data_IF_117906739068
#
_entry.id   IF_117906739068
#
_cell.length_a   1.000
_cell.length_b   1.000
_cell.length_c   1.000
_cell.angle_alpha   90.00
_cell.angle_beta   90.00
_cell.angle_gamma   90.00
#
_symmetry.space_group_name_H-M   'P 1'
#
loop_
_entity.id
_entity.type
_entity.pdbx_description
1 polymer ?
#
# COMPACT_ATOMS: atom_id res chain seq x y z
N UNK A 1 0.37 20.58 13.58
CA UNK A 1 -1.18 20.65 13.14
C UNK A 1 -2.21 20.37 14.33
N UNK A 2 -3.23 20.92 14.01
CA UNK A 2 -4.41 20.67 15.04
C UNK A 2 -5.39 19.77 14.78
N UNK A 3 -5.93 19.22 15.81
CA UNK A 3 -7.32 18.19 15.37
C UNK A 3 -7.94 18.90 14.34
N UNK A 4 -8.55 19.23 13.96
CA UNK A 4 -9.27 20.25 13.07
C UNK A 4 -8.63 20.27 11.51
N UNK A 5 -7.42 20.46 12.08
CA UNK A 5 -6.47 20.95 10.32
C UNK A 5 -6.59 19.50 10.01
N UNK A 6 -6.10 18.54 11.19
CA UNK A 6 -6.29 17.30 10.31
C UNK A 6 -7.28 16.14 9.70
N UNK A 7 -8.17 16.50 10.42
CA UNK A 7 -9.30 16.73 10.03
C UNK A 7 -9.91 16.82 8.32
N UNK A 8 -9.97 18.22 8.62
CA UNK A 8 -10.11 18.84 6.97
C UNK A 8 -8.78 18.03 6.23
N UNK A 9 -8.31 17.60 6.25
CA UNK A 9 -6.94 17.60 5.03
C UNK A 9 -7.38 16.12 5.04
N UNK A 10 -7.59 15.11 5.68
CA UNK A 10 -7.98 13.60 5.64
C UNK A 10 -9.09 13.15 4.78
N UNK A 11 -10.15 14.23 5.45
CA UNK A 11 -11.58 14.15 4.72
C UNK A 11 -11.61 14.47 3.22
N UNK A 12 -10.72 15.38 2.92
CA UNK A 12 -10.64 16.44 1.50
C UNK A 12 -9.68 14.67 0.73
N UNK A 13 -8.90 14.66 1.52
CA UNK A 13 -8.32 13.56 0.56
C UNK A 13 -8.36 12.27 0.44
N UNK A 14 -9.41 11.80 1.64
CA UNK A 14 -10.38 10.71 1.36
C UNK A 14 -11.39 10.34 0.01
N UNK A 15 -11.75 11.36 -0.94
CA UNK A 15 -12.19 11.30 -2.06
C UNK A 15 -11.07 11.12 -3.45
N UNK A 16 -9.95 11.48 -3.19
CA UNK A 16 -9.20 11.33 -3.94
C UNK A 16 -8.85 10.24 -4.83
N UNK A 17 -8.55 9.85 -6.14
CA UNK A 17 -8.68 8.77 -6.93
C UNK A 17 -7.38 7.89 -6.04
N UNK A 18 -7.83 6.50 -6.66
CA UNK A 18 -6.70 5.98 -6.77
C UNK A 18 -5.59 6.11 -8.00
N UNK A 19 -5.36 6.30 -8.95
CA UNK A 19 -4.25 7.40 -9.69
C UNK A 19 -3.50 8.45 -8.78
N UNK A 20 -4.44 8.91 -8.24
CA UNK A 20 -3.89 10.00 -7.73
C UNK A 20 -2.55 9.47 -6.38
N UNK A 21 -3.52 8.45 -5.41
CA UNK A 21 -2.45 8.24 -4.82
C UNK A 21 -1.39 7.12 -5.05
N UNK A 22 -1.37 6.75 -6.42
CA UNK A 22 -0.70 5.61 -7.46
C UNK A 22 0.68 6.80 -7.86
N UNK A 23 0.61 8.17 -8.34
CA UNK A 23 1.04 9.35 -8.33
C UNK A 23 1.67 10.00 -7.50
N UNK A 24 1.36 9.63 -6.05
CA UNK A 24 1.97 10.45 -4.91
C UNK A 24 2.81 9.12 -4.12
N UNK A 25 3.01 7.93 -4.85
CA UNK A 25 3.69 6.99 -4.24
C UNK A 25 4.81 6.52 -5.36
N UNK A 26 4.38 6.71 -6.25
CA UNK A 26 6.13 6.78 -7.50
C UNK A 26 6.45 8.12 -7.76
N UNK A 27 5.89 9.56 -6.96
CA UNK A 27 6.54 10.43 -6.69
C UNK A 27 7.62 10.58 -5.60
N UNK A 28 7.58 9.28 -4.79
CA UNK A 28 8.01 8.97 -3.48
C UNK A 28 9.38 7.83 -4.06
N UNK A 29 8.97 7.04 -5.32
CA UNK A 29 10.22 5.86 -5.51
C UNK A 29 11.51 6.45 -5.72
N UNK A 30 12.42 6.13 -5.26
CA UNK A 30 13.63 5.81 -5.55
C UNK A 30 14.44 6.10 -7.06
N UNK A 31 13.38 5.48 -7.85
CA UNK A 31 14.11 5.52 -9.42
C UNK A 31 13.14 6.56 -9.99
N UNK A 32 11.92 7.49 -9.38
CA UNK A 32 11.22 8.41 -9.99
C UNK A 32 12.02 9.75 -11.25
N UNK A 33 13.17 9.89 -10.53
CA UNK A 33 13.91 10.20 -12.25
C UNK A 33 14.63 10.03 -13.26
N UNK A 34 14.35 8.11 -13.07
CA UNK A 34 14.90 7.22 -13.95
C UNK A 34 13.59 7.32 -15.06
N UNK A 35 12.46 7.98 -14.44
CA UNK A 35 11.33 7.32 -15.46
C UNK A 35 11.05 8.05 -16.48
N UNK A 36 10.70 7.77 -17.65
CA UNK A 36 10.06 8.57 -18.61
C UNK A 36 8.78 9.14 -18.38
N UNK A 37 7.48 9.61 -18.88
CA UNK A 37 6.12 10.35 -19.01
C UNK A 37 5.40 9.09 -19.30
N UNK A 38 5.90 8.55 -19.81
CA UNK A 38 5.08 6.86 -20.86
C UNK A 38 5.76 5.91 -19.91
N UNK A 39 6.30 5.76 -18.84
CA UNK A 39 6.68 4.55 -18.15
C UNK A 39 6.46 5.12 -16.89
N UNK A 40 5.81 6.18 -16.59
CA UNK A 40 5.02 6.50 -15.33
C UNK A 40 4.15 6.38 -15.33
N UNK A 41 3.06 6.91 -16.59
CA UNK A 41 2.04 6.28 -17.12
C UNK A 41 1.37 4.94 -17.05
N UNK A 42 2.57 3.99 -17.33
CA UNK A 42 2.17 2.70 -17.54
C UNK A 42 2.26 2.02 -16.13
N UNK A 43 3.13 2.29 -15.26
CA UNK A 43 3.01 2.05 -14.17
C UNK A 43 2.10 2.06 -13.27
N UNK A 44 1.57 3.35 -13.48
CA UNK A 44 -0.01 3.93 -12.33
C UNK A 44 -0.79 2.93 -13.03
N UNK A 45 -1.41 2.86 -14.38
CA UNK A 45 -2.63 2.13 -14.67
C UNK A 45 -2.02 0.56 -14.74
N UNK A 46 -0.72 0.08 -14.86
CA UNK A 46 -0.33 -1.28 -14.91
C UNK A 46 -0.59 -1.64 -13.58
N UNK A 47 -0.30 -1.33 -12.44
CA UNK A 47 0.02 -1.43 -11.15
C UNK A 47 -1.59 -1.29 -10.25
N UNK A 48 -2.40 -0.51 -10.83
CA UNK A 48 -3.47 0.13 -10.21
C UNK A 48 -4.81 -1.32 -11.02
N UNK A 49 -4.35 -1.96 -11.88
CA UNK A 49 -5.11 -3.11 -12.50
C UNK A 49 -4.59 -3.80 -12.21
N UNK A 50 -3.42 -4.38 -11.62
CA UNK A 50 -2.87 -5.78 -11.19
C UNK A 50 -3.01 -5.90 -10.07
N UNK A 51 -3.37 -5.20 -8.95
CA UNK A 51 -3.77 -4.74 -7.51
C UNK A 51 -5.22 -5.40 -7.93
N UNK A 52 -6.02 -4.86 -8.44
CA UNK A 52 -7.61 -5.15 -9.00
C UNK A 52 -7.79 -6.42 -9.30
N UNK A 53 -6.88 -6.76 -10.24
CA UNK A 53 -6.66 -8.11 -11.12
C UNK A 53 -6.90 -9.13 -9.93
N UNK A 54 -5.57 -9.06 -8.78
CA UNK A 54 -5.37 -10.08 -8.14
C UNK A 54 -6.53 -10.25 -6.73
N UNK A 55 -7.01 -8.64 -6.69
CA UNK A 55 -7.78 -8.77 -5.04
C UNK A 55 -9.60 -9.69 -5.97
N UNK A 56 -9.74 -9.29 -7.53
CA UNK A 56 -10.69 -10.41 -7.51
C UNK A 56 -10.37 -11.81 -7.93
N UNK A 57 -9.37 -12.12 -8.50
CA UNK A 57 -8.97 -14.05 -8.24
C UNK A 57 -8.92 -14.62 -7.18
N UNK A 58 -8.40 -13.71 -6.13
CA UNK A 58 -8.08 -14.09 -4.69
C UNK A 58 -10.14 -14.21 -4.20
N UNK A 59 -11.16 -13.40 -4.64
CA UNK A 59 -12.53 -12.99 -4.32
C UNK A 59 -12.89 -14.04 -4.58
N UNK A 60 -13.04 -14.92 -5.64
CA UNK A 60 -13.65 -15.36 -6.65
C UNK A 60 -13.01 -16.53 -6.26
N UNK A 61 -12.24 -17.22 -6.39
CA UNK A 61 -11.15 -18.28 -5.62
C UNK A 61 -11.38 -18.85 -4.00
N UNK A 62 -11.93 -17.72 -2.93
CA UNK A 62 -12.24 -18.54 -1.85
C UNK A 62 -13.51 -17.42 -1.09
N UNK A 63 -14.24 -17.08 -2.05
CA UNK A 63 -15.77 -17.12 -1.72
C UNK A 63 -16.11 -15.85 -0.76
N UNK A 64 -15.27 -14.81 -1.49
CA UNK A 64 -14.92 -13.48 -0.57
C UNK A 64 -14.60 -13.58 0.74
N UNK A 65 -13.70 -14.66 1.28
CA UNK A 65 -13.74 -14.75 2.69
C UNK A 65 -12.83 -13.31 3.30
N UNK A 66 -12.18 -12.75 4.69
CA UNK A 66 -12.01 -12.44 5.30
C UNK A 66 -10.15 -12.72 4.71
N UNK A 67 -9.70 -11.31 3.93
CA UNK A 67 -8.14 -11.53 4.24
C UNK A 67 -7.20 -12.29 4.70
N UNK A 68 -7.40 -12.39 6.11
CA UNK A 68 -6.40 -12.98 7.22
C UNK A 68 -7.02 -14.86 7.06
N UNK A 69 -8.20 -15.04 6.79
CA UNK A 69 -8.86 -16.76 6.03
C UNK A 69 -7.74 -16.92 4.95
N UNK A 70 -8.21 -16.01 4.45
CA UNK A 70 -7.32 -16.41 2.96
C UNK A 70 -5.71 -16.83 3.11
N UNK A 71 -5.24 -15.30 3.58
CA UNK A 71 -3.90 -15.84 3.99
C UNK A 71 -3.22 -17.35 4.42
N UNK A 72 -4.09 -17.78 5.69
CA UNK A 72 -4.00 -19.03 6.35
C UNK A 72 -4.29 -20.16 5.27
N UNK A 73 -5.31 -19.89 4.54
CA UNK A 73 -5.67 -21.03 3.26
C UNK A 73 -4.29 -20.60 2.01
N UNK A 74 -3.88 -19.67 1.92
CA UNK A 74 -2.57 -20.09 1.61
C UNK A 74 -1.50 -20.55 1.73
N UNK A 75 -1.70 -20.85 3.61
CA UNK A 75 -0.19 -21.36 3.73
C UNK A 75 0.75 -20.04 4.59
N UNK A 76 -0.11 -19.12 4.73
CA UNK A 76 1.02 -18.18 5.29
C UNK A 76 0.27 -17.79 6.52
N UNK A 77 1.61 -17.93 7.47
CA UNK A 77 1.91 -17.30 8.69
C UNK A 77 1.15 -16.05 9.17
N UNK A 78 0.69 -15.79 9.77
CA UNK A 78 0.40 -14.38 10.27
C UNK A 78 0.56 -14.00 12.14
N UNK A 79 1.56 -12.99 12.27
CA UNK A 79 1.91 -13.02 13.49
C UNK A 79 1.76 -11.58 14.19
N UNK A 80 1.36 -11.18 14.74
CA UNK A 80 0.94 -10.06 15.66
C UNK A 80 2.20 -9.53 16.90
N UNK A 81 3.32 -8.55 16.10
CA UNK A 81 4.46 -8.31 17.15
C UNK A 81 5.12 -6.98 16.80
N UNK A 82 5.74 -6.15 17.45
CA UNK A 82 6.40 -4.92 17.55
C UNK A 82 7.19 -5.32 16.53
N UNK A 83 7.15 -4.05 15.16
CA UNK A 83 8.34 -4.05 13.91
C UNK A 83 9.10 -3.52 14.85
N UNK A 84 10.32 -3.39 15.83
CA UNK A 84 11.28 -2.69 15.96
C UNK A 84 11.97 -2.20 14.84
N UNK A 85 12.21 -0.78 14.69
CA UNK A 85 12.87 0.60 14.18
C UNK A 85 12.66 0.77 12.88
N UNK A 86 10.76 0.11 12.47
CA UNK A 86 10.06 0.21 11.51
C UNK A 86 8.56 0.93 11.76
N UNK A 87 8.86 2.07 12.85
CA UNK A 87 7.88 2.49 13.73
C UNK A 87 6.72 3.46 12.89
N UNK A 88 6.87 2.99 11.51
CA UNK A 88 5.44 3.90 10.65
C UNK A 88 4.97 2.51 9.66
N UNK A 89 5.46 1.67 10.08
CA UNK A 89 4.93 0.44 9.00
C UNK A 89 3.82 -0.66 9.84
N UNK A 90 2.59 -0.86 8.94
CA UNK A 90 1.77 -1.05 9.68
C UNK A 90 1.81 -2.77 9.70
N UNK A 91 2.53 -3.55 8.65
CA UNK A 91 3.00 -4.87 8.62
C UNK A 91 3.98 -5.23 7.87
N UNK A 92 4.37 -6.19 7.55
CA UNK A 92 5.58 -6.81 6.88
C UNK A 92 5.01 -7.98 5.91
N UNK A 93 6.09 -8.33 4.89
CA UNK A 93 6.00 -10.03 4.44
C UNK A 93 7.34 -10.44 3.94
N UNK A 94 7.80 -11.54 4.91
CA UNK A 94 8.66 -12.52 4.89
C UNK A 94 8.11 -13.47 3.65
N UNK A 95 8.85 -13.12 2.44
CA UNK A 95 9.12 -14.22 1.76
C UNK A 95 9.75 -15.64 1.85
N UNK A 96 10.52 -15.18 2.99
CA UNK A 96 11.46 -16.55 3.04
C UNK A 96 11.10 -18.05 3.74
N UNK A 97 9.94 -17.22 4.60
CA UNK A 97 9.39 -17.38 5.62
C UNK A 97 7.67 -17.53 5.48
N UNK A 98 7.52 -17.21 4.78
CA UNK A 98 5.68 -16.77 4.18
C UNK A 98 5.44 -16.63 5.53
N UNK A 99 5.49 -15.37 6.08
CA UNK A 99 5.23 -14.35 7.37
C UNK A 99 4.79 -13.48 6.69
N UNK A 100 3.09 -13.20 7.20
CA UNK A 100 3.12 -11.46 7.80
C UNK A 100 3.34 -11.35 9.06
N UNK A 101 3.39 -10.55 9.28
CA UNK A 101 3.72 -9.75 10.80
C UNK A 101 3.08 -8.74 10.23
N UNK A 102 2.25 -8.64 11.64
CA UNK A 102 1.38 -7.28 12.13
C UNK A 102 1.85 -6.14 13.13
N UNK A 103 2.16 -4.76 12.73
CA UNK A 103 2.60 -4.04 14.15
C UNK A 103 1.53 -4.24 14.89
N UNK A 104 1.17 -4.89 15.74
CA UNK A 104 0.58 -4.70 16.60
C UNK A 104 0.64 -3.35 17.28
N UNK A 105 1.68 -2.62 18.18
CA UNK A 105 1.31 -1.65 18.79
C UNK A 105 0.78 -0.12 17.62
N UNK A 106 0.98 -0.61 16.27
CA UNK A 106 0.58 0.53 15.20
C UNK A 106 -0.93 0.54 14.82
N UNK A 107 -1.53 -1.03 14.95
CA UNK A 107 -2.61 -1.63 15.01
C UNK A 107 -3.57 -0.97 16.06
N UNK A 108 -3.15 -1.38 16.98
CA UNK A 108 -3.69 -0.77 18.68
C UNK A 108 -4.06 0.74 18.54
N UNK A 109 -3.02 1.55 18.14
CA UNK A 109 -2.74 3.02 17.88
C UNK A 109 -4.29 3.40 16.77
N UNK A 110 -4.67 2.66 16.04
CA UNK A 110 -5.14 2.74 14.61
C UNK A 110 -6.92 2.42 15.39
N UNK A 111 -6.90 1.50 15.72
CA UNK A 111 -7.95 0.94 16.40
C UNK A 111 -8.74 1.88 17.52
N UNK A 112 -7.83 2.90 18.35
CA UNK A 112 -7.94 3.57 19.62
C UNK A 112 -8.18 5.14 19.23
N UNK A 113 -7.29 5.51 17.43
CA UNK A 113 -7.59 6.55 16.95
C UNK A 113 -9.40 6.89 16.68
N UNK A 114 -10.16 7.77 17.63
CA UNK A 114 -11.30 7.87 17.03
C UNK A 114 -11.85 8.95 15.72
N UNK A 115 -10.77 9.16 15.18
CA UNK A 115 -10.31 10.13 13.90
C UNK A 115 -10.59 9.24 13.42
N UNK A 116 -9.57 7.97 12.65
CA UNK A 116 -9.82 7.15 11.88
C UNK A 116 -11.20 6.82 11.44
N UNK A 117 -12.18 6.47 12.78
CA UNK A 117 -13.00 6.20 12.68
C UNK A 117 -14.44 6.74 12.13
N UNK A 118 -14.21 7.82 12.67
CA UNK A 118 -14.92 8.71 12.31
C UNK A 118 -14.99 9.54 10.81
N UNK A 119 -13.52 9.82 10.58
CA UNK A 119 -13.25 10.53 9.41
C UNK A 119 -13.12 9.56 7.80
N UNK A 120 -12.53 7.91 7.87
CA UNK A 120 -12.21 7.82 7.04
C UNK A 120 -13.51 6.93 6.70
N UNK A 121 -14.21 7.05 5.56
CA UNK A 121 -15.52 6.28 5.09
C UNK A 121 -15.66 4.92 5.38
N UNK A 122 -16.92 4.29 5.99
CA UNK A 122 -16.86 2.99 6.00
C UNK A 122 -16.53 2.57 7.31
N UNK A 123 -16.72 0.98 7.67
CA UNK A 123 -16.29 0.40 8.86
C UNK A 123 -15.59 -0.60 8.29
N UNK A 124 -13.94 0.00 8.66
CA UNK A 124 -12.53 -1.22 8.61
C UNK A 124 -11.94 -2.12 9.68
N UNK A 125 -11.21 -2.76 9.11
CA UNK A 125 -10.31 -3.55 10.38
C UNK A 125 -9.19 -2.90 9.85
N UNK A 126 -8.23 -2.34 10.75
CA UNK A 126 -7.01 -2.19 10.08
C UNK A 126 -6.13 -3.68 10.21
N UNK A 127 -6.36 -4.61 10.40
CA UNK A 127 -5.73 -6.15 10.33
C UNK A 127 -6.05 -6.27 9.44
N UNK A 128 -7.29 -6.29 8.94
CA UNK A 128 -7.10 -7.24 7.34
C UNK A 128 -7.00 -6.37 6.73
N UNK A 129 -6.55 -4.76 6.62
CA UNK A 129 -6.41 -4.19 6.04
C UNK A 129 -4.74 -4.59 5.88
N UNK A 130 -4.36 -4.31 6.32
CA UNK A 130 -2.24 -4.70 6.72
C UNK A 130 -2.58 -6.23 6.17
N UNK A 131 -3.32 -6.81 6.27
CA UNK A 131 -3.05 -8.26 5.69
C UNK A 131 -2.94 -8.37 4.28
N UNK A 132 -4.11 -7.92 4.01
CA UNK A 132 -4.94 -7.93 2.38
C UNK A 132 -3.46 -7.14 1.85
N UNK A 133 -2.80 -6.14 2.73
CA UNK A 133 -1.85 -5.68 1.57
C UNK A 133 -0.39 -6.45 1.32
N UNK A 134 -0.29 -7.20 2.55
CA UNK A 134 0.77 -7.63 2.32
C UNK A 134 0.62 -9.31 1.57
N UNK A 135 -0.74 -9.65 1.49
CA UNK A 135 -1.02 -11.25 0.66
C UNK A 135 -0.94 -10.56 -0.57
N UNK A 136 -0.91 -9.56 -1.25
CA UNK A 136 -0.29 -9.11 -2.38
C UNK A 136 1.31 -9.52 -2.36
N UNK A 137 1.25 -9.30 -1.84
CA UNK A 137 3.35 -9.43 -1.70
C UNK A 137 3.47 -10.86 -1.53
N UNK A 138 2.84 -11.46 -1.03
CA UNK A 138 2.89 -12.96 -0.91
C UNK A 138 2.40 -13.51 -2.62
N UNK A 139 1.01 -12.97 -3.02
CA UNK A 139 1.55 -13.63 -4.32
C UNK A 139 2.23 -12.88 -5.46
N UNK A 140 2.50 -11.91 -5.30
CA UNK A 140 3.73 -11.15 -6.31
C UNK A 140 5.23 -11.96 -6.22
N UNK A 141 5.17 -12.68 -4.83
CA UNK A 141 6.50 -13.83 -4.99
C UNK A 141 6.42 -14.78 -5.72
N UNK A 142 5.41 -15.60 -5.41
CA UNK A 142 5.10 -16.54 -6.12
C UNK A 142 4.76 -16.63 -7.78
N UNK A 143 4.35 -15.57 -7.82
CA UNK A 143 3.82 -15.17 -9.41
C UNK A 143 5.03 -14.35 -10.30
N UNK A 144 5.39 -14.80 -11.07
CA UNK A 144 6.15 -13.93 -12.09
C UNK A 144 5.54 -12.97 -12.94
N UNK A 145 4.11 -13.74 -13.24
CA UNK A 145 3.45 -12.67 -14.34
C UNK A 145 2.75 -11.56 -13.88
N UNK A 146 2.95 -11.38 -12.33
CA UNK A 146 2.16 -10.00 -12.27
C UNK A 146 2.99 -8.89 -12.20
N UNK A 147 2.27 -7.86 -12.63
CA UNK A 147 2.53 -7.04 -13.83
C UNK A 147 4.09 -5.86 -12.99
N UNK A 148 3.93 -5.98 -11.50
CA UNK A 148 5.10 -5.19 -10.57
C UNK A 148 6.42 -5.91 -10.77
N UNK A 149 6.35 -7.52 -11.22
CA UNK A 149 7.75 -7.90 -11.23
C UNK A 149 8.22 -7.96 -12.95
N UNK A 150 7.04 -8.26 -13.48
CA UNK A 150 7.36 -8.01 -15.13
C UNK A 150 7.95 -6.75 -16.14
N UNK A 151 7.33 -5.57 -15.18
CA UNK A 151 7.83 -4.28 -15.70
C UNK A 151 9.21 -3.39 -14.83
N UNK A 152 9.98 -3.94 -15.97
CA UNK A 152 11.27 -3.18 -15.56
C UNK A 152 11.81 -2.01 -16.18
N UNK A 153 12.63 -1.28 -15.79
CA UNK A 153 13.15 -0.04 -16.55
C UNK A 153 14.62 -0.33 -16.16
N UNK A 154 15.16 0.54 -17.33
CA UNK A 154 16.89 0.08 -17.75
C UNK A 154 17.29 1.26 -17.12
N UNK A 155 17.97 0.96 -15.59
CA UNK A 155 18.92 1.63 -15.11
C UNK A 155 20.12 2.52 -15.92
N UNK A 156 20.72 1.30 -16.54
CA UNK A 156 21.83 2.11 -17.47
C UNK A 156 22.25 0.72 -18.29
N UNK A 157 23.20 1.84 -18.85
CA UNK A 157 23.83 1.30 -20.64
C UNK A 157 25.39 1.13 -20.43
N UNK A 158 25.98 0.02 -20.58
CA UNK A 158 27.61 -0.13 -21.16
C UNK A 158 27.79 -1.18 -22.49
N UNK A 159 27.84 -0.16 -23.38
CA UNK A 159 27.54 -1.36 -24.80
C UNK A 159 26.20 -2.03 -24.44
N UNK A 160 26.87 -3.34 -25.23
CA UNK A 160 25.34 -4.24 -25.09
C UNK A 160 24.88 -4.79 -23.62
N UNK A 161 25.96 -4.20 -22.51
CA UNK A 161 25.18 -5.18 -21.05
C UNK A 161 24.21 -4.03 -20.95
N UNK A 162 23.07 -4.57 -20.06
CA UNK A 162 21.82 -3.45 -19.69
C UNK A 162 21.58 -3.85 -18.61
N UNK A 163 21.57 -2.89 -17.28
CA UNK A 163 20.78 -3.20 -15.80
C UNK A 163 19.59 -2.80 -16.23
N UNK A 164 18.58 -3.93 -15.38
CA UNK A 164 17.17 -3.37 -15.48
C UNK A 164 16.89 -3.56 -14.01
N UNK A 165 15.69 -2.74 -13.20
CA UNK A 165 15.40 -3.17 -12.21
C UNK A 165 13.75 -3.21 -12.46
N UNK A 166 13.08 -3.59 -11.33
CA UNK A 166 11.97 -3.44 -11.00
C UNK A 166 11.54 -2.16 -10.43
N UNK A 167 9.94 -1.43 -10.30
CA UNK A 167 10.44 0.20 -10.00
C UNK A 167 9.66 -0.28 -8.37
N UNK A 168 10.01 -0.18 -6.91
CA UNK A 168 9.21 -0.65 -5.83
C UNK A 168 7.92 0.00 -5.19
N UNK A 169 7.94 1.18 -6.24
CA UNK A 169 6.30 1.92 -6.13
C UNK A 169 5.58 1.39 -6.89
N UNK A 170 5.84 0.03 -8.02
CA UNK A 170 4.69 -0.33 -9.17
C UNK A 170 4.07 -1.64 -8.13
N UNK A 171 5.28 -2.21 -6.80
CA UNK A 171 4.62 -3.20 -5.77
C UNK A 171 3.44 -2.63 -4.75
N UNK A 172 3.86 -1.51 -4.09
CA UNK A 172 3.22 -0.88 -3.24
C UNK A 172 1.85 -0.29 -3.70
N UNK A 173 1.40 0.19 -4.88
CA UNK A 173 0.39 0.33 -5.55
C UNK A 173 -0.64 -0.28 -5.77
N UNK A 174 -0.30 -2.04 -6.79
CA UNK A 174 -0.77 -2.62 -6.44
C UNK A 174 -1.26 -3.20 -5.13
N UNK A 175 -0.38 -3.25 -3.97
CA UNK A 175 -0.34 -3.91 -2.89
C UNK A 175 -1.90 -2.82 -2.26
N UNK A 176 -1.61 -1.57 -2.29
CA UNK A 176 -2.89 -0.49 -1.49
C UNK A 176 -4.22 -1.06 -2.79
N UNK A 177 -3.99 -1.33 -4.29
CA UNK A 177 -5.56 -0.99 -4.56
C UNK A 177 -6.43 -2.71 -4.50
N UNK A 178 -4.91 -3.56 -4.13
CA UNK A 178 -5.64 -5.65 -3.68
C UNK A 178 -6.03 -4.86 -2.19
N UNK A 179 -5.67 -4.03 -1.56
CA UNK A 179 -5.86 -4.00 0.18
C UNK A 179 -7.30 -3.42 0.22
N UNK A 180 -7.44 -1.80 -0.99
CA UNK A 180 -8.95 -1.63 -1.16
C UNK A 180 -9.92 -2.71 -1.60
N UNK A 181 -9.64 -3.41 -2.34
CA UNK A 181 -10.72 -4.16 -3.24
C UNK A 181 -10.81 -5.46 -2.27
N UNK A 182 -9.85 -5.83 -1.64
CA UNK A 182 -10.40 -6.80 -0.67
C UNK A 182 -11.04 -6.42 0.53
N UNK A 183 -10.83 -5.60 1.13
CA UNK A 183 -11.19 -5.25 2.05
C UNK A 183 -12.83 -3.99 1.75
N UNK A 184 -13.19 -3.81 0.41
CA UNK A 184 -14.01 -3.20 0.15
C UNK A 184 -14.43 -1.80 0.87
N UNK A 185 -12.71 -1.18 0.92
CA UNK A 185 -12.98 0.59 1.19
C UNK A 185 -13.31 1.44 0.17
N UNK A 186 -14.04 2.14 0.90
CA UNK A 186 -14.72 3.59 -0.07
C UNK A 186 -13.25 4.57 -0.09
N UNK A 187 -11.48 4.34 0.60
CA UNK A 187 -10.87 5.01 0.85
C UNK A 187 -9.47 4.59 0.16
N UNK A 188 -8.78 5.15 -0.20
CA UNK A 188 -7.39 4.29 -0.19
C UNK A 188 -6.71 4.27 0.57
N UNK A 189 -6.49 2.60 0.85
CA UNK A 189 -5.66 2.12 2.24
C UNK A 189 -4.23 3.21 2.96
N UNK A 190 -3.55 3.59 1.86
CA UNK A 190 -2.18 4.90 1.79
C UNK A 190 -2.60 5.64 3.01
N UNK A 191 -3.93 6.59 3.15
CA UNK A 191 -4.47 7.37 3.89
C UNK A 191 -4.08 7.29 5.48
N UNK A 192 -4.01 6.05 5.81
CA UNK A 192 -3.60 5.19 7.04
C UNK A 192 -2.59 5.41 7.58
N UNK A 193 -1.67 5.96 6.64
CA UNK A 193 -0.07 6.33 6.97
C UNK A 193 -0.39 7.33 6.99
N UNK A 194 -0.99 8.54 7.22
CA UNK A 194 -1.61 9.74 7.50
C UNK A 194 -2.07 9.64 8.68
N UNK A 195 -2.59 8.71 9.42
CA UNK A 195 -3.36 8.58 10.54
C UNK A 195 -2.36 8.14 11.27
N UNK A 196 -1.40 7.42 11.06
CA UNK A 196 -0.21 6.98 12.03
C UNK A 196 0.81 7.94 12.37
N UNK A 197 0.88 9.10 11.48
CA UNK A 197 1.47 10.24 11.49
C UNK A 197 1.26 11.02 12.27
N UNK A 198 -0.33 11.13 12.24
CA UNK A 198 -1.08 12.39 13.04
C UNK A 198 -0.58 11.96 14.78
N UNK A 199 -0.79 10.74 14.80
CA UNK A 199 -0.04 10.19 16.48
C UNK A 199 1.17 10.16 16.71
N UNK A 200 2.50 10.14 15.97
CA UNK A 200 3.33 10.28 16.09
C UNK A 200 4.49 11.26 15.75
N UNK A 201 4.16 11.77 14.53
CA UNK A 201 5.08 13.25 14.08
C UNK A 201 4.16 14.22 13.54
N UNK A 202 4.01 14.96 13.99
CA UNK A 202 3.16 16.07 12.95
C UNK A 202 3.97 16.79 11.64
N UNK A 203 4.91 16.96 11.99
CA UNK A 203 6.06 17.30 10.78
C UNK A 203 6.04 16.93 9.66
N UNK A 204 6.35 15.86 9.99
CA UNK A 204 6.20 14.74 8.41
C UNK A 204 5.09 14.69 8.25
N UNK A 205 3.83 15.15 8.62
CA UNK A 205 2.59 14.49 8.75
C UNK A 205 1.96 15.70 7.60
N UNK A 206 2.42 16.87 7.72
CA UNK A 206 2.59 18.21 7.19
C UNK A 206 2.99 18.20 5.61
N UNK A 207 4.54 17.56 5.55
CA UNK A 207 5.00 17.41 4.43
C UNK A 207 4.38 16.47 3.89
N UNK A 208 3.74 15.12 4.35
CA UNK A 208 3.03 14.33 3.40
C UNK A 208 1.76 14.77 2.85
N UNK A 209 0.92 15.59 3.63
CA UNK A 209 -0.22 16.00 2.81
C UNK A 209 0.40 16.96 2.11
N UNK A 210 1.44 17.75 1.98
CA UNK A 210 1.75 18.81 0.94
C UNK A 210 2.16 17.89 -0.37
N UNK A 211 2.83 16.97 -0.15
CA UNK A 211 3.55 15.94 -1.45
C UNK A 211 2.44 15.12 -1.27
N UNK A 212 1.28 14.43 -0.86
CA UNK A 212 0.15 13.94 -1.41
C UNK A 212 -0.54 14.91 -2.58
N UNK A 213 -1.13 16.19 -1.89
CA UNK A 213 -1.58 17.47 -2.75
C UNK A 213 -1.19 18.03 -4.26
N UNK A 214 0.48 17.68 -4.07
CA UNK A 214 1.15 18.03 -5.39
C UNK A 214 1.45 16.97 -6.09
N UNK A 215 0.90 15.67 -6.18
CA UNK A 215 0.84 14.50 -6.54
C UNK A 215 -0.63 14.43 -8.08
N UNK A 216 -0.62 15.63 -8.75
CA UNK A 216 -1.51 16.00 -9.69
C UNK A 216 -1.17 15.94 -11.20
#
# INVERSE_FOLDING_TARGET
MTCDDFRLRLSAAAIYSDEHFAVFLLNNDPLRSKLTAAQRHAIITGAVQSGADVARELSERFAAKLPAEVARLLGVKIVADDLKGARQVLSNYDSCTATITVNKTMIDKLEQCQVSQTLLPGIFNPTEVAVAHELYHHIESGDKGVFSRQFKVTLWRLGPLRYRSTVPAASEIAAAICAKTLCRLCFNPVLLEAVTLYMEDAQRLAEWFDQLHRAV
#
